data_IF_730507890219
#
_entry.id   IF_730507890219
#
_cell.length_a   1.000
_cell.length_b   1.000
_cell.length_c   1.000
_cell.angle_alpha   90.00
_cell.angle_beta   90.00
_cell.angle_gamma   90.00
#
_symmetry.space_group_name_H-M   'P 1'
#
loop_
_entity.id
_entity.type
_entity.pdbx_description
1 polymer ?
#
# COMPACT_ATOMS: atom_id res chain seq x y z
N UNK A 1 -19.30 -21.17 -20.43
CA UNK A 1 -19.59 -20.93 -18.82
C UNK A 1 -18.41 -21.74 -18.22
N UNK A 2 -18.13 -23.12 -18.14
CA UNK A 2 -17.34 -23.78 -17.70
C UNK A 2 -15.94 -23.34 -18.21
N UNK A 3 -15.67 -23.15 -19.39
CA UNK A 3 -14.42 -22.18 -19.44
C UNK A 3 -14.08 -21.34 -18.86
N UNK A 4 -14.58 -20.15 -18.70
CA UNK A 4 -14.43 -18.94 -18.02
C UNK A 4 -13.81 -19.40 -16.16
N UNK A 5 -14.74 -20.91 -15.88
CA UNK A 5 -14.64 -20.61 -14.36
C UNK A 5 -13.15 -21.41 -14.40
N UNK A 6 -13.13 -22.19 -15.40
CA UNK A 6 -11.54 -23.46 -14.97
C UNK A 6 -10.65 -21.80 -14.79
N UNK A 7 -10.87 -20.85 -15.98
CA UNK A 7 -9.41 -19.95 -16.25
C UNK A 7 -10.04 -18.94 -14.61
N UNK A 8 -10.43 -18.83 -13.93
CA UNK A 8 -10.84 -18.27 -12.78
C UNK A 8 -9.94 -19.01 -12.24
N UNK A 9 -10.35 -19.94 -12.04
CA UNK A 9 -9.74 -21.18 -10.96
C UNK A 9 -8.22 -21.24 -11.24
N UNK A 10 -8.15 -21.28 -12.48
CA UNK A 10 -6.07 -21.36 -12.83
C UNK A 10 -5.49 -20.28 -12.01
N UNK A 11 -5.84 -19.02 -12.02
CA UNK A 11 -5.35 -17.38 -11.63
C UNK A 11 -5.98 -17.55 -10.08
N UNK A 12 -6.81 -18.39 -9.18
CA UNK A 12 -6.80 -18.55 -7.99
C UNK A 12 -7.69 -17.53 -7.67
N UNK A 13 -8.69 -16.96 -8.61
CA UNK A 13 -9.64 -16.17 -8.46
C UNK A 13 -10.92 -16.63 -7.59
N UNK A 14 -11.01 -16.24 -6.26
CA UNK A 14 -12.04 -17.09 -4.98
C UNK A 14 -13.59 -16.70 -5.73
N UNK A 15 -14.01 -17.97 -5.09
CA UNK A 15 -15.31 -18.04 -5.32
C UNK A 15 -16.64 -16.89 -5.30
N UNK A 16 -16.13 -15.86 -3.66
CA UNK A 16 -16.93 -14.86 -3.59
C UNK A 16 -16.47 -13.57 -4.31
N UNK A 17 -14.95 -13.39 -5.61
CA UNK A 17 -14.73 -12.36 -6.19
C UNK A 17 -15.97 -12.67 -7.87
N UNK A 18 -15.90 -14.02 -8.21
CA UNK A 18 -16.70 -14.54 -9.43
C UNK A 18 -18.19 -14.46 -9.11
N UNK A 19 -18.48 -13.54 -7.67
CA UNK A 19 -20.58 -13.85 -7.40
C UNK A 19 -20.53 -12.10 -7.64
N UNK A 20 -19.52 -12.14 -7.39
CA UNK A 20 -19.66 -10.21 -7.01
C UNK A 20 -19.64 -9.13 -8.67
N UNK A 21 -19.19 -10.16 -9.51
CA UNK A 21 -18.81 -9.64 -10.98
C UNK A 21 -19.65 -11.11 -12.16
N UNK A 22 -20.54 -11.21 -11.97
CA UNK A 22 -21.15 -12.49 -12.98
C UNK A 22 -20.83 -11.89 -14.44
N UNK A 23 -20.98 -10.77 -14.43
CA UNK A 23 -20.76 -9.78 -16.19
C UNK A 23 -18.95 -10.04 -16.44
N UNK A 24 -18.44 -10.94 -15.56
CA UNK A 24 -17.17 -11.72 -16.07
C UNK A 24 -17.48 -12.29 -17.05
N UNK A 25 -18.73 -13.12 -17.27
CA UNK A 25 -18.61 -14.16 -18.02
C UNK A 25 -19.13 -13.98 -19.53
N UNK A 26 -19.41 -12.56 -20.00
CA UNK A 26 -19.84 -12.18 -20.74
C UNK A 26 -19.01 -11.53 -22.27
N UNK A 27 -17.47 -12.09 -20.89
CA UNK A 27 -16.22 -12.02 -22.04
C UNK A 27 -15.33 -13.23 -22.16
N UNK A 28 -14.87 -12.87 -23.42
CA UNK A 28 -14.19 -14.68 -24.03
C UNK A 28 -13.03 -15.18 -23.01
N UNK A 29 -13.12 -16.22 -23.05
CA UNK A 29 -11.75 -16.96 -21.69
C UNK A 29 -10.75 -16.28 -21.92
N UNK A 30 -10.21 -16.42 -23.26
CA UNK A 30 -8.81 -15.34 -24.19
C UNK A 30 -8.77 -13.97 -23.73
N UNK A 31 -9.74 -13.41 -23.51
CA UNK A 31 -9.89 -11.99 -23.09
C UNK A 31 -9.54 -11.83 -21.48
N UNK A 32 -10.01 -13.05 -20.97
CA UNK A 32 -9.92 -12.50 -19.26
C UNK A 32 -8.58 -13.37 -19.28
N UNK A 33 -7.74 -13.93 -19.60
CA UNK A 33 -6.75 -15.02 -19.69
C UNK A 33 -5.63 -13.38 -20.06
N UNK A 34 -5.74 -12.64 -21.09
CA UNK A 34 -4.53 -11.69 -20.79
C UNK A 34 -4.93 -10.67 -20.20
N UNK A 35 -6.46 -10.01 -19.82
CA UNK A 35 -6.24 -9.16 -19.24
C UNK A 35 -5.84 -9.60 -17.34
N UNK A 36 -5.71 -10.62 -17.32
CA UNK A 36 -5.40 -11.09 -15.55
C UNK A 36 -3.73 -11.42 -16.06
N UNK A 37 -2.97 -11.93 -16.58
CA UNK A 37 -2.06 -11.64 -17.06
C UNK A 37 -1.68 -10.02 -17.17
N UNK A 38 -2.05 -8.95 -17.76
CA UNK A 38 -1.20 -7.90 -17.92
C UNK A 38 -1.97 -7.21 -16.31
N UNK A 39 -2.50 -7.50 -15.26
CA UNK A 39 -3.12 -7.16 -14.27
C UNK A 39 -1.71 -7.47 -13.34
N UNK A 40 -1.27 -8.61 -13.62
CA UNK A 40 0.00 -9.16 -12.59
C UNK A 40 1.15 -8.07 -12.92
N UNK A 41 1.61 -7.40 -13.84
CA UNK A 41 2.91 -6.60 -14.16
C UNK A 41 2.09 -4.83 -14.00
N UNK A 42 0.94 -4.56 -13.79
CA UNK A 42 0.14 -3.08 -13.00
C UNK A 42 0.33 -3.16 -11.36
N UNK A 43 0.83 -2.47 -10.96
CA UNK A 43 1.30 -2.15 -9.69
C UNK A 43 -0.28 -2.21 -8.94
N UNK A 44 -1.39 -1.22 -8.80
CA UNK A 44 -2.50 -1.18 -8.53
C UNK A 44 -3.32 -2.26 -8.39
N UNK A 45 -3.44 -2.98 -9.92
CA UNK A 45 -3.93 -4.60 -9.97
C UNK A 45 -3.58 -5.29 -9.39
N UNK A 46 -2.25 -5.44 -9.13
CA UNK A 46 -1.72 -6.44 -7.88
C UNK A 46 -1.97 -6.35 -7.15
N UNK A 47 -2.07 -5.07 -6.25
CA UNK A 47 -2.65 -4.72 -5.03
C UNK A 47 -3.90 -5.15 -4.56
N UNK A 48 -4.97 -4.55 -5.60
CA UNK A 48 -6.49 -5.25 -5.44
C UNK A 48 -6.58 -7.18 -6.10
N UNK A 49 -5.70 -7.98 -6.54
CA UNK A 49 -5.80 -9.13 -6.86
C UNK A 49 -6.63 -9.53 -6.23
N UNK A 50 -6.72 -9.95 -5.01
CA UNK A 50 -7.20 -10.94 -3.75
C UNK A 50 -8.31 -10.02 -3.15
N UNK A 51 -8.84 -8.81 -3.83
CA UNK A 51 -9.85 -8.05 -3.29
C UNK A 51 -11.08 -8.91 -4.17
N UNK A 52 -12.75 -8.79 -3.36
CA UNK A 52 -13.88 -9.79 -3.53
C UNK A 52 -14.37 -8.82 -5.07
N UNK A 53 -13.73 -7.63 -5.12
CA UNK A 53 -14.37 -6.73 -6.30
C UNK A 53 -13.44 -6.59 -7.71
N UNK A 54 -12.40 -7.43 -7.45
CA UNK A 54 -11.19 -7.32 -8.20
C UNK A 54 -11.85 -7.69 -10.11
N UNK A 55 -12.41 -8.51 -9.88
CA UNK A 55 -13.33 -8.40 -11.68
C UNK A 55 -13.93 -7.91 -11.96
N UNK A 56 -13.85 -6.38 -11.17
CA UNK A 56 -14.81 -5.30 -11.97
C UNK A 56 -13.85 -4.68 -12.59
N UNK A 57 -12.19 -4.63 -11.94
CA UNK A 57 -11.43 -4.02 -12.79
C UNK A 57 -11.10 -4.94 -14.18
N UNK A 58 -10.83 -6.11 -13.86
CA UNK A 58 -11.07 -7.21 -15.08
C UNK A 58 -12.15 -6.31 -16.05
N UNK A 59 -13.05 -6.53 -15.36
CA UNK A 59 -14.49 -6.72 -16.62
C UNK A 59 -14.41 -5.28 -17.09
N UNK A 60 -14.28 -3.98 -16.43
CA UNK A 60 -13.94 -2.44 -17.00
C UNK A 60 -11.87 -2.35 -17.23
N UNK A 61 -11.18 -3.16 -17.77
CA UNK A 61 -10.17 -3.38 -17.99
C UNK A 61 -9.64 -1.47 -19.24
N UNK A 62 -9.92 -1.63 -20.15
CA UNK A 62 -10.22 -0.11 -21.01
C UNK A 62 -9.79 1.09 -20.35
N UNK A 63 -11.29 0.79 -19.26
CA UNK A 63 -11.50 2.09 -18.35
C UNK A 63 -10.58 1.88 -16.92
N UNK A 64 -10.25 1.39 -16.60
CA UNK A 64 -10.01 1.38 -15.11
C UNK A 64 -8.05 2.14 -16.10
N UNK A 65 -7.80 1.38 -17.25
CA UNK A 65 -6.03 1.61 -17.50
C UNK A 65 -6.21 3.46 -17.89
N UNK A 66 -7.26 3.41 -18.44
CA UNK A 66 -7.60 4.95 -18.94
C UNK A 66 -7.72 5.78 -17.49
N UNK A 67 -8.40 5.83 -16.22
CA UNK A 67 -8.36 6.14 -14.90
C UNK A 67 -6.96 6.33 -14.29
N UNK A 68 -6.18 5.19 -14.68
CA UNK A 68 -4.65 4.75 -14.26
C UNK A 68 -3.74 6.03 -14.54
N UNK A 69 -3.57 6.22 -15.76
CA UNK A 69 -2.81 6.57 -16.51
C UNK A 69 -3.57 7.96 -16.30
N UNK A 70 -4.50 9.21 -16.50
CA UNK A 70 -4.69 10.01 -15.66
C UNK A 70 -4.55 10.69 -14.96
N UNK A 71 -4.74 9.65 -13.90
CA UNK A 71 -4.92 9.72 -12.56
C UNK A 71 -3.18 10.17 -12.17
N UNK A 72 -2.44 9.58 -12.48
CA UNK A 72 -1.26 9.57 -12.13
C UNK A 72 -0.48 11.05 -13.18
N UNK A 73 -1.13 11.24 -14.29
CA UNK A 73 -0.75 12.30 -15.04
C UNK A 73 -0.86 13.07 -13.89
N UNK A 74 -2.07 13.75 -12.89
CA UNK A 74 -2.51 14.19 -12.13
C UNK A 74 -1.90 14.31 -10.53
N UNK A 75 -0.67 13.72 -10.58
CA UNK A 75 0.37 13.03 -9.43
C UNK A 75 -0.48 12.45 -8.26
N UNK A 76 -1.84 12.01 -8.26
CA UNK A 76 -3.34 11.00 -8.05
C UNK A 76 -2.33 9.37 -7.57
N UNK A 77 -1.78 9.64 -6.53
CA UNK A 77 -1.28 8.03 -5.91
C UNK A 77 -2.55 7.28 -5.12
N UNK A 78 -2.92 7.52 -4.76
CA UNK A 78 -4.13 6.99 -3.49
C UNK A 78 -5.49 6.10 -3.84
N UNK A 79 -5.15 5.83 -4.95
CA UNK A 79 -6.39 4.79 -5.87
C UNK A 79 -6.81 4.08 -4.96
N UNK A 80 -8.52 3.85 -5.12
CA UNK A 80 -9.31 3.06 -5.03
C UNK A 80 -9.42 2.29 -5.73
N UNK A 81 -10.66 0.80 -5.33
CA UNK A 81 -11.36 0.22 -6.68
C UNK A 81 -12.33 0.84 -6.89
N UNK A 82 -13.29 1.38 -6.53
CA UNK A 82 -14.26 2.15 -6.73
C UNK A 82 -13.83 2.99 -7.94
N UNK A 83 -12.49 4.27 -7.69
CA UNK A 83 -12.28 5.05 -8.30
C UNK A 83 -11.80 4.67 -9.67
N UNK A 84 -11.27 3.18 -9.95
CA UNK A 84 -11.07 2.90 -11.10
C UNK A 84 -11.84 2.35 -11.90
N UNK A 85 -12.93 1.20 -11.16
CA UNK A 85 -13.65 0.20 -11.95
C UNK A 85 -15.37 0.83 -11.49
N UNK A 86 -15.48 1.87 -10.65
CA UNK A 86 -17.07 2.22 -10.31
C UNK A 86 -17.98 3.36 -11.33
N UNK A 87 -18.44 4.38 -11.06
CA UNK A 87 -19.47 5.56 -11.42
C UNK A 87 -18.37 6.23 -12.20
N UNK A 88 -19.29 6.82 -13.42
CA UNK A 88 -18.14 8.26 -13.80
C UNK A 88 -18.09 9.21 -12.80
N UNK A 89 -19.55 9.85 -11.95
CA UNK A 89 -19.04 10.65 -11.46
C UNK A 89 -18.63 10.79 -10.18
N UNK A 90 -18.47 9.27 -9.59
CA UNK A 90 -17.34 9.50 -8.45
C UNK A 90 -15.87 9.82 -9.03
N UNK A 91 -15.69 9.43 -9.89
CA UNK A 91 -14.40 9.51 -10.48
C UNK A 91 -14.04 10.52 -11.16
N UNK A 92 -14.44 11.72 -11.50
CA UNK A 92 -14.97 13.12 -11.78
C UNK A 92 -14.93 13.90 -10.39
N UNK A 93 -15.27 13.43 -9.16
CA UNK A 93 -15.05 14.10 -8.26
C UNK A 93 -14.10 13.90 -7.45
N UNK A 94 -13.34 12.63 -7.63
CA UNK A 94 -11.75 12.09 -7.53
C UNK A 94 -11.20 13.18 -7.79
N UNK A 95 -10.82 12.65 -9.22
CA UNK A 95 -10.42 13.48 -10.35
C UNK A 95 -9.97 14.91 -10.11
N UNK A 96 -11.35 16.13 -9.91
CA UNK A 96 -11.51 17.16 -9.59
C UNK A 96 -10.81 17.84 -8.02
N UNK A 97 -10.76 16.73 -7.04
CA UNK A 97 -9.96 17.15 -5.86
C UNK A 97 -9.14 17.31 -5.46
N UNK A 98 -8.66 18.14 -4.57
CA UNK A 98 -7.45 18.75 -3.94
C UNK A 98 -6.87 17.72 -3.49
N UNK A 99 -5.88 16.76 -3.56
CA UNK A 99 -5.68 15.56 -2.67
C UNK A 99 -6.27 14.29 -3.11
N UNK A 100 -5.73 13.21 -2.55
CA UNK A 100 -5.82 12.26 -2.67
C UNK A 100 -6.47 11.46 -1.69
N UNK A 101 -7.64 11.92 -1.01
CA UNK A 101 -8.32 11.35 0.44
C UNK A 101 -9.34 10.44 0.33
N UNK A 102 -10.21 10.34 -1.24
CA UNK A 102 -11.56 10.05 -1.33
C UNK A 102 -11.19 8.38 -1.50
N UNK A 103 -12.50 7.94 -0.51
CA UNK A 103 -13.09 6.67 -0.84
C UNK A 103 -12.01 5.31 -0.58
N UNK A 104 -11.10 5.32 0.02
CA UNK A 104 -9.84 4.58 0.39
C UNK A 104 -10.05 3.92 1.46
N UNK A 105 -10.77 3.85 2.85
CA UNK A 105 -10.46 3.67 4.28
C UNK A 105 -10.50 2.21 3.96
N UNK A 106 -11.74 1.59 3.62
CA UNK A 106 -12.44 0.20 2.89
C UNK A 106 -11.27 0.14 2.42
N UNK A 107 -10.72 -0.54 1.28
CA UNK A 107 -10.13 -0.86 0.36
C UNK A 107 -8.58 -0.84 1.04
N UNK A 108 -8.15 0.17 1.94
CA UNK A 108 -6.43 -0.18 2.91
C UNK A 108 -6.88 -0.95 4.03
N UNK A 109 -7.76 -0.88 4.68
CA UNK A 109 -8.18 -1.93 6.21
C UNK A 109 -8.45 -3.17 5.14
N UNK A 110 -9.07 -3.78 3.79
CA UNK A 110 -8.89 -5.10 3.37
C UNK A 110 -7.62 -4.92 3.10
N UNK A 111 -6.86 -4.62 2.37
CA UNK A 111 -5.33 -4.94 1.86
C UNK A 111 -4.60 -5.21 3.27
N UNK A 112 -4.70 -4.38 4.37
CA UNK A 112 -3.40 -4.66 5.34
C UNK A 112 -4.21 -6.17 6.30
N UNK A 113 -5.59 -6.47 6.10
CA UNK A 113 -6.21 -7.44 6.95
C UNK A 113 -5.40 -8.38 6.34
N UNK A 114 -5.47 -8.60 5.00
CA UNK A 114 -5.56 -9.70 3.99
C UNK A 114 -4.11 -9.81 3.91
N UNK A 115 -2.86 -8.73 4.20
CA UNK A 115 -1.97 -8.97 3.84
C UNK A 115 -0.83 -10.12 5.66
N UNK A 116 -2.09 -9.50 6.69
CA UNK A 116 -1.67 -10.09 8.34
C UNK A 116 -2.51 -11.51 8.01
N UNK A 117 -3.25 -11.58 7.66
CA UNK A 117 -4.00 -12.99 7.20
C UNK A 117 -5.50 -12.99 8.13
N UNK A 118 -5.82 -14.30 8.23
CA UNK A 118 -7.01 -14.58 8.72
C UNK A 118 -7.45 -14.20 10.16
N UNK A 119 -6.25 -14.33 11.07
CA UNK A 119 -6.35 -14.61 12.50
C UNK A 119 -6.76 -12.77 12.86
N UNK A 120 -6.80 -12.02 12.20
CA UNK A 120 -6.77 -10.49 12.26
C UNK A 120 -8.08 -9.87 11.90
N UNK A 121 -8.81 -9.07 12.46
CA UNK A 121 -9.82 -8.38 11.87
C UNK A 121 -9.70 -7.49 11.48
N UNK A 122 -10.87 -6.75 10.49
CA UNK A 122 -10.67 -5.66 9.59
C UNK A 122 -10.96 -4.95 10.80
N UNK A 123 -11.75 -5.05 11.70
CA UNK A 123 -12.55 -4.10 12.73
C UNK A 123 -11.01 -3.16 13.91
N UNK A 124 -10.45 -4.75 13.93
CA UNK A 124 -9.30 -4.26 14.74
C UNK A 124 -8.39 -3.76 14.06
N UNK A 125 -7.84 -3.81 12.96
CA UNK A 125 -7.18 -3.03 11.98
C UNK A 125 -7.38 -1.64 12.09
N UNK A 126 -8.86 -1.70 11.53
CA UNK A 126 -9.01 -0.19 11.52
C UNK A 126 -9.27 0.62 12.48
N UNK A 127 -9.53 0.30 13.48
CA UNK A 127 -8.84 0.58 15.04
C UNK A 127 -7.59 1.41 15.05
N UNK A 128 -6.27 0.48 15.16
CA UNK A 128 -5.36 1.29 15.16
C UNK A 128 -4.75 1.91 14.06
N UNK A 129 -5.07 1.75 12.66
CA UNK A 129 -4.82 2.77 11.70
C UNK A 129 -5.67 4.02 12.15
N UNK A 130 -6.66 3.88 12.62
CA UNK A 130 -7.33 5.55 13.32
C UNK A 130 -6.48 6.33 13.73
N UNK A 131 -5.63 5.92 14.98
CA UNK A 131 -4.78 6.38 15.42
C UNK A 131 -3.67 7.15 14.65
N UNK A 132 -3.59 7.06 13.58
CA UNK A 132 -2.67 8.09 12.53
C UNK A 132 -3.22 8.81 12.33
N UNK A 133 -3.19 10.38 12.29
CA UNK A 133 -3.86 11.46 11.35
C UNK A 133 -3.70 11.32 10.04
N UNK A 134 -2.71 10.94 9.24
CA UNK A 134 -2.94 10.42 7.52
C UNK A 134 -2.64 9.21 7.23
N UNK A 135 -3.75 7.91 7.96
CA UNK A 135 -3.57 7.07 7.72
C UNK A 135 -4.30 6.51 6.39
N UNK A 136 -5.17 7.76 6.03
CA UNK A 136 -6.09 7.47 4.77
C UNK A 136 -5.48 8.23 3.52
N UNK A 137 -4.43 8.80 3.67
CA UNK A 137 -3.42 9.57 2.70
C UNK A 137 -2.12 8.93 2.20
N UNK A 138 -1.97 7.70 2.44
CA UNK A 138 -1.15 6.73 1.89
C UNK A 138 -1.35 5.83 0.90
N UNK A 139 -1.07 6.08 -0.11
CA UNK A 139 -1.40 4.67 -1.79
C UNK A 139 -0.68 3.51 -0.90
N UNK A 140 -1.78 2.26 -1.45
CA UNK A 140 -2.13 1.17 -1.27
C UNK A 140 -1.17 0.25 -1.67
N UNK A 141 -0.79 0.71 -2.92
CA UNK A 141 1.40 0.02 -3.13
C UNK A 141 2.37 0.28 -2.22
N UNK A 142 2.60 1.41 -1.34
CA UNK A 142 3.75 1.80 -0.38
C UNK A 142 3.44 1.02 1.05
N UNK A 143 1.94 0.36 1.34
CA UNK A 143 1.70 -0.07 2.48
C UNK A 143 1.46 -1.43 2.22
N UNK A 144 1.32 -2.03 0.94
CA UNK A 144 1.81 -3.40 0.12
C UNK A 144 3.28 -3.88 0.05
N UNK A 145 3.73 -2.96 0.08
CA UNK A 145 5.17 -3.16 -0.54
C UNK A 145 5.90 -3.01 0.73
N UNK A 146 5.63 -2.06 1.65
CA UNK A 146 6.05 -2.20 3.09
C UNK A 146 5.99 -3.67 3.87
N UNK A 147 4.94 -3.70 4.14
CA UNK A 147 4.10 -4.91 4.46
C UNK A 147 5.43 -6.37 4.27
N UNK A 148 5.27 -6.35 2.67
CA UNK A 148 6.17 -7.80 1.91
C UNK A 148 7.82 -7.02 2.62
N UNK A 149 8.00 -6.25 2.58
CA UNK A 149 9.25 -5.79 3.00
C UNK A 149 9.67 -6.53 4.60
N UNK A 150 8.85 -5.94 5.70
CA UNK A 150 8.44 -6.43 7.01
C UNK A 150 8.62 -7.26 7.44
N UNK A 151 7.50 -8.64 6.53
CA UNK A 151 6.93 -9.90 6.59
C UNK A 151 8.58 -10.96 6.61
N UNK A 152 9.62 -10.27 5.80
CA UNK A 152 10.62 -10.80 6.29
C UNK A 152 11.52 -11.02 6.75
N UNK A 153 11.46 -10.14 8.10
CA UNK A 153 11.93 -10.57 9.57
C UNK A 153 11.34 -10.39 10.74
N UNK A 154 9.85 -9.65 10.65
CA UNK A 154 8.73 -9.36 11.58
C UNK A 154 8.02 -10.44 11.27
N UNK A 155 7.45 -11.86 12.40
CA UNK A 155 5.78 -11.73 12.50
C UNK A 155 4.85 -10.86 12.05
N UNK A 156 3.60 -11.57 11.38
CA UNK A 156 2.43 -10.81 11.02
C UNK A 156 1.53 -10.21 12.49
N UNK A 157 2.38 -10.67 13.51
CA UNK A 157 1.91 -10.09 15.44
C UNK A 157 2.77 -8.66 15.66
N UNK A 158 3.87 -9.12 15.54
CA UNK A 158 4.76 -7.88 15.45
C UNK A 158 4.41 -6.88 14.57
N UNK A 159 3.95 -7.24 13.57
CA UNK A 159 3.40 -5.72 12.33
C UNK A 159 2.12 -5.31 13.03
N UNK A 160 1.48 -6.12 13.20
CA UNK A 160 -0.15 -5.82 13.77
C UNK A 160 0.02 -4.90 15.00
N UNK A 161 0.70 -5.11 15.85
CA UNK A 161 1.35 -4.53 17.36
C UNK A 161 1.63 -3.36 16.87
N UNK A 162 2.27 -3.41 15.62
CA UNK A 162 3.09 -1.73 15.22
C UNK A 162 2.40 -1.44 13.75
N UNK A 163 0.92 -1.60 13.57
CA UNK A 163 0.70 -2.03 12.35
C UNK A 163 0.60 -0.22 11.64
N UNK A 164 0.76 1.01 12.34
CA UNK A 164 0.76 2.41 11.69
C UNK A 164 2.11 2.77 11.26
N UNK A 165 3.35 1.60 11.48
CA UNK A 165 4.41 1.35 10.92
C UNK A 165 4.51 1.38 8.93
N UNK A 166 3.18 0.58 8.72
CA UNK A 166 3.18 0.43 7.44
C UNK A 166 3.06 1.85 6.24
N UNK A 167 2.46 2.98 7.33
CA UNK A 167 2.01 4.01 6.60
C UNK A 167 3.21 4.82 6.26
N UNK A 168 4.52 4.34 6.72
CA UNK A 168 6.01 5.37 6.89
C UNK A 168 6.83 4.92 5.16
N UNK A 169 7.80 5.63 4.26
CA UNK A 169 8.06 5.20 3.26
C UNK A 169 9.56 3.97 3.41
N UNK A 170 9.22 3.22 3.06
CA UNK A 170 10.36 1.82 3.37
C UNK A 170 11.58 2.17 3.73
N UNK A 171 12.69 3.26 2.65
CA UNK A 171 14.17 4.26 3.08
C UNK A 171 13.97 4.85 4.23
N UNK A 172 12.91 5.43 4.77
CA UNK A 172 13.27 5.91 6.14
C UNK A 172 13.04 4.68 7.17
N UNK A 173 12.16 3.64 6.94
CA UNK A 173 12.50 2.32 7.80
C UNK A 173 13.69 1.57 7.85
N UNK A 174 14.12 1.42 6.87
CA UNK A 174 15.25 0.72 6.62
C UNK A 174 16.43 1.17 7.00
N UNK A 175 16.81 3.07 7.08
CA UNK A 175 17.44 3.73 7.18
C UNK A 175 17.51 3.31 8.67
N UNK A 176 16.41 3.90 9.55
CA UNK A 176 16.24 4.05 10.86
C UNK A 176 16.62 2.22 11.41
N UNK A 177 16.28 1.00 10.92
CA UNK A 177 16.39 -0.64 11.05
C UNK A 177 17.86 -0.03 11.14
N UNK A 178 19.00 0.25 10.10
CA UNK A 178 20.04 0.37 9.88
C UNK A 178 20.84 1.07 11.13
N UNK A 179 20.37 2.03 11.20
CA UNK A 179 21.23 3.26 12.46
C UNK A 179 20.62 2.31 14.12
N UNK A 180 19.56 2.03 14.26
CA UNK A 180 19.81 0.85 15.63
C UNK A 180 20.71 -0.20 15.51
N UNK A 181 20.70 -0.75 14.55
CA UNK A 181 21.76 -2.35 14.06
C UNK A 181 22.92 -1.97 15.09
N UNK A 182 23.46 -0.78 13.81
CA UNK A 182 24.74 -0.69 14.21
C UNK A 182 25.32 -0.20 15.67
N UNK A 183 24.63 0.39 16.11
CA UNK A 183 24.88 1.65 17.54
C UNK A 183 25.14 2.84 17.32
N UNK A 184 25.42 3.12 16.29
CA UNK A 184 25.64 4.58 15.61
C UNK A 184 24.22 5.01 15.07
N UNK A 185 23.81 5.94 16.06
CA UNK A 185 22.93 7.10 15.36
C UNK A 185 23.35 8.20 16.22
N UNK A 186 24.08 9.05 15.11
CA UNK A 186 24.71 10.79 14.93
C UNK A 186 23.09 11.88 15.09
N UNK A 187 22.06 10.96 14.81
CA UNK A 187 20.73 11.65 15.59
C UNK A 187 20.14 11.01 16.55
N UNK A 188 21.00 10.16 17.25
CA UNK A 188 19.96 9.44 18.34
C UNK A 188 21.44 9.63 19.14
N UNK A 189 21.61 11.37 19.77
CA UNK A 189 22.24 11.65 21.17
C UNK A 189 21.38 10.99 22.69
N UNK A 190 20.42 10.50 22.47
CA UNK A 190 19.95 10.08 23.89
C UNK A 190 19.55 8.84 23.77
N UNK A 191 19.55 7.88 23.04
CA UNK A 191 19.23 5.67 23.40
C UNK A 191 20.69 5.66 23.46
N UNK A 192 21.87 6.10 22.78
CA UNK A 192 23.79 6.03 23.88
C UNK A 192 23.86 6.30 25.23
N UNK A 193 22.88 7.32 25.82
CA UNK A 193 23.01 7.57 27.19
C UNK A 193 21.96 6.62 28.32
N UNK A 194 21.32 6.15 27.72
CA UNK A 194 20.01 5.23 28.34
C UNK A 194 20.78 3.97 28.39
N UNK A 195 20.58 2.94 29.47
CA UNK A 195 21.01 1.55 29.48
C UNK A 195 20.42 0.85 28.46
N UNK A 196 19.80 0.99 27.08
CA UNK A 196 18.81 0.35 26.54
C UNK A 196 19.89 -0.90 25.63
N UNK A 197 20.01 -1.93 25.63
CA UNK A 197 20.48 -3.01 25.32
C UNK A 197 20.25 -3.44 24.21
N UNK A 198 20.11 -3.14 22.75
CA UNK A 198 19.30 -3.17 21.55
C UNK A 198 18.97 -4.65 21.23
N UNK A 199 20.14 -5.77 21.59
CA UNK A 199 19.97 -6.66 21.21
C UNK A 199 19.03 -7.65 22.40
N UNK A 200 18.38 -6.92 23.54
CA UNK A 200 17.19 -8.16 24.03
C UNK A 200 16.17 -7.60 24.39
N UNK A 201 15.65 -6.73 22.95
CA UNK A 201 14.51 -6.01 22.38
C UNK A 201 13.98 -7.35 21.91
N UNK A 202 12.87 -7.31 22.33
CA UNK A 202 11.92 -8.42 21.01
C UNK A 202 11.45 -7.50 19.89
N UNK A 203 11.39 -8.60 18.94
CA UNK A 203 10.94 -7.82 17.37
C UNK A 203 9.80 -7.03 17.43
N UNK A 204 8.35 -6.83 18.23
CA UNK A 204 8.12 -6.09 18.32
C UNK A 204 8.39 -4.63 18.94
N UNK A 205 8.75 -5.24 20.01
CA UNK A 205 9.73 -3.40 20.51
C UNK A 205 10.42 -2.77 19.86
N UNK A 206 11.36 -3.28 18.10
CA UNK A 206 11.94 -3.17 17.63
C UNK A 206 11.58 -2.42 16.84
N UNK A 207 10.35 -3.16 16.09
CA UNK A 207 9.30 -1.97 15.34
C UNK A 207 8.53 -1.08 16.53
N UNK A 208 8.45 -0.43 17.94
CA UNK A 208 7.78 0.30 18.26
C UNK A 208 9.25 1.60 18.47
N UNK A 209 10.02 0.95 18.54
CA UNK A 209 11.21 1.99 19.05
C UNK A 209 11.74 2.52 17.30
N UNK A 210 11.50 1.63 16.19
CA UNK A 210 11.62 2.46 15.13
C UNK A 210 10.58 3.56 14.43
N UNK A 211 8.97 3.13 15.10
CA UNK A 211 8.51 3.90 14.65
C UNK A 211 8.49 5.33 15.74
N UNK A 212 8.93 4.99 17.02
CA UNK A 212 8.87 6.07 17.71
C UNK A 212 10.20 7.49 17.20
N UNK A 213 11.40 6.56 16.53
CA UNK A 213 12.15 7.34 16.19
C UNK A 213 11.68 8.14 14.41
N UNK A 214 10.94 7.19 14.14
CA UNK A 214 10.64 8.07 12.73
C UNK A 214 9.58 9.42 12.99
N UNK A 215 8.92 9.14 14.14
CA UNK A 215 8.19 10.37 14.19
C UNK A 215 8.74 11.06 15.45
N UNK A 216 9.94 11.36 16.74
CA UNK A 216 10.18 12.12 17.44
C UNK A 216 10.72 13.46 16.83
N UNK A 217 11.32 13.53 15.40
CA UNK A 217 11.65 14.40 14.80
C UNK A 217 10.98 15.90 14.09
N UNK A 218 9.35 14.36 13.85
CA UNK A 218 7.94 15.14 13.63
C UNK A 218 7.25 15.35 15.09
N UNK A 219 7.45 15.65 16.40
CA UNK A 219 6.69 15.93 17.48
C UNK A 219 5.36 14.91 17.27
N UNK A 220 5.41 13.97 16.77
CA UNK A 220 4.20 12.90 16.81
C UNK A 220 2.80 13.46 16.41
N UNK A 221 3.09 14.25 14.93
CA UNK A 221 2.33 15.15 14.39
C UNK A 221 1.77 13.96 12.97
N UNK A 222 2.77 12.99 13.02
CA UNK A 222 2.47 11.69 11.75
C UNK A 222 3.11 12.39 10.66
N UNK A 223 3.44 13.56 10.59
CA UNK A 223 4.23 14.03 9.55
C UNK A 223 5.49 12.88 9.20
N UNK A 224 6.10 12.45 9.83
CA UNK A 224 7.15 11.25 9.30
C UNK A 224 6.88 10.34 8.16
N UNK A 225 5.42 10.36 7.59
CA UNK A 225 5.05 9.71 6.77
C UNK A 225 5.53 10.27 5.32
N UNK A 226 5.69 11.85 5.32
CA UNK A 226 5.96 12.18 4.37
C UNK A 226 7.41 12.49 3.92
N UNK A 227 7.75 12.20 2.44
CA UNK A 227 9.18 12.31 2.69
C UNK A 227 9.14 13.94 2.60
N UNK A 228 10.64 14.54 3.15
CA UNK A 228 11.23 15.43 2.97
C UNK A 228 11.35 15.93 1.75
N UNK A 229 10.88 17.13 1.24
CA UNK A 229 10.61 17.55 -0.07
C UNK A 229 11.87 18.02 -0.42
N UNK A 230 12.63 17.87 0.08
CA UNK A 230 14.44 17.60 -0.15
C UNK A 230 15.02 16.81 -1.44
N UNK A 231 14.33 15.74 -1.20
CA UNK A 231 14.64 14.32 -2.00
C UNK A 231 13.85 14.62 -3.81
N UNK A 232 12.92 15.37 -3.68
CA UNK A 232 12.05 15.79 -5.06
C UNK A 232 12.95 16.79 -6.07
N UNK A 233 13.56 17.24 -5.43
CA UNK A 233 14.64 18.35 -6.55
C UNK A 233 15.74 17.23 -6.89
N UNK A 234 16.40 16.36 -6.13
CA UNK A 234 17.22 15.91 -6.74
C UNK A 234 16.83 14.47 -7.40
N UNK A 235 15.94 13.88 -8.01
CA UNK A 235 15.15 12.91 -8.49
C UNK A 235 15.20 13.57 -9.66
N UNK A 236 14.51 15.20 -10.15
CA UNK A 236 14.08 15.70 -11.02
C UNK A 236 15.55 16.35 -11.64
N UNK A 237 16.60 16.63 -11.37
CA UNK A 237 18.00 17.02 -11.71
C UNK A 237 18.28 15.61 -12.18
N UNK A 238 18.05 14.60 -12.01
CA UNK A 238 18.99 13.24 -12.30
C UNK A 238 17.95 12.85 -13.75
N UNK A 239 16.92 13.16 -13.97
CA UNK A 239 16.20 12.52 -14.60
C UNK A 239 16.44 13.96 -16.28
N UNK A 240 17.00 14.99 -15.84
CA UNK A 240 17.04 16.09 -16.96
C UNK A 240 18.49 15.94 -17.49
N UNK A 241 19.42 15.48 -16.68
CA UNK A 241 20.75 15.24 -17.51
C UNK A 241 20.97 13.64 -17.98
N UNK A 242 19.91 13.21 -18.34
CA UNK A 242 20.20 11.91 -19.19
C UNK A 242 19.08 11.89 -20.21
N UNK A 243 18.51 13.02 -20.68
CA UNK A 243 17.21 13.16 -21.85
C UNK A 243 18.53 14.16 -22.86
N UNK A 244 19.71 14.69 -22.33
CA UNK A 244 20.80 15.36 -22.71
C UNK A 244 22.07 15.10 -22.88
N UNK A 245 22.18 13.48 -23.38
CA UNK A 245 23.53 13.17 -24.10
C UNK A 245 23.09 12.02 -25.12
#
# INVERSE_FOLDING_TARGET
>A
MLEIKNVLEEYGISNEAQKRCFQIYTLSPSTIRERLENAKTIPEFKTFYNHPRFLKIIHYNTKALKRIMKLYDNNKKCLSLNILSGSGAHYEVYEKSTGDRLGKSKDLVFCITQSLGPSYSASSVCNIMKRHPFWINIPLIQISYVYDKLSTQFSASDIFDNCPILLYPWNKIKSTMEQLDKGHSKNVPALCNENINIKCLTKSQKLSLILYLLERNHYFTGNGVWTDEKQRNNVEMCNVNQAVN
#
